data_IF_954794978330
#
_entry.id   IF_954794978330
#
_cell.length_a   1.000
_cell.length_b   1.000
_cell.length_c   1.000
_cell.angle_alpha   90.00
_cell.angle_beta   90.00
_cell.angle_gamma   90.00
#
_symmetry.space_group_name_H-M   'P 1'
#
loop_
_entity.id
_entity.type
_entity.pdbx_description
1 polymer ?
#
# COMPACT_ATOMS: atom_id res chain seq x y z
N UNK A 1 -14.57 -15.02 0.93
CA UNK A 1 -15.04 -14.28 -0.69
C UNK A 1 -14.63 -13.23 -0.04
N UNK A 2 -13.84 -12.31 -0.40
CA UNK A 2 -13.43 -10.93 0.15
C UNK A 2 -13.91 -10.29 -0.89
N UNK A 3 -14.72 -9.39 -0.60
CA UNK A 3 -15.64 -8.00 -1.90
C UNK A 3 -14.37 -7.31 -1.76
N UNK A 4 -14.11 -6.97 -3.25
CA UNK A 4 -12.82 -6.10 -3.63
C UNK A 4 -13.08 -4.72 -2.72
N UNK A 5 -14.64 -4.42 -2.27
CA UNK A 5 -14.32 -3.13 -1.64
C UNK A 5 -13.37 -3.35 -0.09
N UNK A 6 -13.74 -4.73 0.27
CA UNK A 6 -12.63 -4.77 0.96
C UNK A 6 -11.48 -4.90 1.05
N UNK A 7 -10.96 -5.91 0.10
CA UNK A 7 -9.53 -5.85 -0.58
C UNK A 7 -8.70 -4.29 -0.36
N UNK A 8 -9.82 -3.56 -1.17
CA UNK A 8 -9.10 -2.55 -1.39
C UNK A 8 -9.02 -1.53 -0.10
N UNK A 9 -9.98 -1.55 0.69
CA UNK A 9 -9.87 -1.16 2.20
C UNK A 9 -8.82 -1.50 2.72
N UNK A 10 -8.32 -2.93 2.76
CA UNK A 10 -7.14 -3.42 3.19
C UNK A 10 -6.02 -2.89 2.98
N UNK A 11 -5.87 -2.74 1.83
CA UNK A 11 -4.62 -2.03 0.95
C UNK A 11 -4.50 -0.70 2.00
N UNK A 12 -5.23 0.00 2.11
CA UNK A 12 -5.17 2.06 2.44
C UNK A 12 -4.98 1.46 3.90
N UNK A 13 -5.57 0.46 4.39
CA UNK A 13 -5.00 0.38 6.17
C UNK A 13 -3.77 -0.12 6.19
N UNK A 14 -3.27 -0.78 5.34
CA UNK A 14 -1.95 -1.42 5.15
C UNK A 14 -1.12 -0.66 4.71
N UNK A 15 -1.36 0.24 3.91
CA UNK A 15 -0.17 1.19 3.35
C UNK A 15 -0.33 2.53 4.23
N UNK A 16 -1.50 2.78 5.23
CA UNK A 16 -1.22 4.09 6.52
C UNK A 16 -0.50 3.47 7.55
N UNK A 17 -0.51 1.98 7.86
CA UNK A 17 0.02 1.29 8.92
C UNK A 17 1.52 1.42 8.64
N UNK A 18 2.09 1.12 7.44
CA UNK A 18 3.59 0.68 7.27
C UNK A 18 4.12 2.22 7.26
N UNK A 19 3.40 3.57 6.28
CA UNK A 19 3.49 4.43 6.59
C UNK A 19 3.17 5.29 7.92
N UNK A 20 3.15 4.84 8.73
CA UNK A 20 2.31 5.56 9.89
C UNK A 20 3.17 6.85 10.36
N UNK A 21 4.55 6.59 10.57
CA UNK A 21 5.43 7.41 10.88
C UNK A 21 5.37 9.06 10.17
N UNK A 22 5.25 8.90 8.50
CA UNK A 22 5.17 9.72 7.84
C UNK A 22 4.07 10.39 7.74
N UNK A 23 2.61 9.82 7.77
CA UNK A 23 1.50 10.03 7.89
C UNK A 23 0.89 10.18 9.20
N UNK A 24 1.47 10.27 10.17
CA UNK A 24 0.46 10.42 11.35
C UNK A 24 1.03 11.92 11.73
N UNK A 25 -0.37 12.66 12.07
CA UNK A 25 -0.67 14.17 12.18
C UNK A 25 -0.71 15.02 10.87
N UNK A 26 -0.23 14.24 9.44
CA UNK A 26 -0.09 14.84 8.25
C UNK A 26 -1.45 14.66 7.19
N UNK A 27 -1.93 15.61 6.78
CA UNK A 27 -2.66 15.57 5.73
C UNK A 27 -2.51 14.95 4.54
N UNK A 28 -2.66 14.36 3.61
CA UNK A 28 -2.67 13.48 2.69
C UNK A 28 -4.29 12.94 2.00
N UNK A 29 -4.05 12.80 0.73
CA UNK A 29 -4.71 12.04 -0.44
C UNK A 29 -4.34 10.81 -0.72
N UNK A 30 -5.49 9.99 -0.55
CA UNK A 30 -5.39 8.47 -1.09
C UNK A 30 -6.28 8.27 -2.67
N UNK A 31 -5.74 8.12 -3.59
CA UNK A 31 -6.09 8.20 -5.08
C UNK A 31 -6.31 6.31 -5.21
N UNK A 32 -7.42 6.07 -5.81
CA UNK A 32 -8.17 4.76 -6.00
C UNK A 32 -8.86 4.91 -7.37
N UNK A 33 -8.85 4.15 -7.95
CA UNK A 33 -9.45 3.26 -9.30
C UNK A 33 -10.72 3.00 -9.14
N UNK A 34 -11.01 2.41 -7.57
CA UNK A 34 -12.27 1.79 -7.61
C UNK A 34 -13.87 2.88 -7.03
N UNK A 35 -14.18 3.29 -7.93
CA UNK A 35 -15.58 4.29 -7.38
C UNK A 35 -16.54 4.22 -6.35
N UNK A 36 -16.60 2.64 -6.34
CA UNK A 36 -17.68 2.38 -5.18
C UNK A 36 -17.04 2.77 -4.07
N UNK A 37 -15.95 2.17 -3.84
CA UNK A 37 -15.15 3.07 -2.24
C UNK A 37 -15.46 4.26 -1.97
N UNK A 38 -15.60 5.33 -2.63
CA UNK A 38 -15.89 6.42 -2.31
C UNK A 38 -17.09 6.79 -1.99
N UNK A 39 -18.30 5.93 -2.63
CA UNK A 39 -19.73 5.88 -2.11
C UNK A 39 -19.39 5.56 -0.70
N UNK A 40 -18.77 4.61 -0.45
CA UNK A 40 -18.89 3.61 0.83
C UNK A 40 -18.17 4.21 2.01
N UNK A 41 -17.27 5.09 1.64
CA UNK A 41 -16.44 6.05 2.88
C UNK A 41 -17.24 7.10 3.22
N UNK A 42 -18.21 7.29 1.94
CA UNK A 42 -18.95 8.51 2.31
C UNK A 42 -20.49 8.03 3.73
N UNK A 43 -20.62 6.82 3.00
CA UNK A 43 -22.06 6.76 3.54
C UNK A 43 -21.62 6.61 5.20
N UNK A 44 -22.84 6.55 5.85
CA UNK A 44 -22.66 6.27 7.47
C UNK A 44 -22.49 5.18 7.80
N UNK A 45 -20.83 4.74 9.16
CA UNK A 45 -20.76 3.66 9.55
C UNK A 45 -21.47 2.40 9.90
N UNK A 46 -22.88 3.14 10.21
CA UNK A 46 -23.98 1.91 10.98
C UNK A 46 -24.50 0.99 9.82
N UNK A 47 -24.17 1.43 8.06
CA UNK A 47 -24.56 0.40 7.16
C UNK A 47 -23.61 -0.45 7.06
N UNK A 48 -22.31 -0.68 7.14
CA UNK A 48 -21.32 -1.14 6.89
C UNK A 48 -20.89 -2.08 7.48
N UNK A 49 -20.65 -3.42 6.85
CA UNK A 49 -20.02 -4.89 7.65
C UNK A 49 -19.21 -4.82 8.76
N UNK A 50 -18.81 -5.57 9.73
CA UNK A 50 -18.49 -5.75 10.64
C UNK A 50 -16.65 -5.35 10.73
N UNK A 51 -16.63 -6.09 9.63
CA UNK A 51 -15.14 -5.97 9.31
C UNK A 51 -14.39 -4.76 8.76
N UNK A 52 -15.57 -4.22 7.17
CA UNK A 52 -15.04 -2.63 7.09
C UNK A 52 -15.26 -1.61 8.14
N UNK A 53 -15.60 -1.92 8.86
CA UNK A 53 -16.25 -1.10 10.26
C UNK A 53 -14.80 -0.89 10.81
N UNK A 54 -14.35 -1.87 11.76
CA UNK A 54 -13.30 -2.02 12.17
C UNK A 54 -11.73 -1.29 11.23
N UNK A 55 -12.03 -1.72 10.20
CA UNK A 55 -10.98 -0.94 9.34
C UNK A 55 -11.06 0.33 9.30
N UNK A 56 -12.13 1.09 8.75
CA UNK A 56 -13.00 2.90 9.31
C UNK A 56 -12.37 3.02 10.13
N UNK A 57 -12.25 2.62 11.35
CA UNK A 57 -11.68 2.61 12.98
C UNK A 57 -10.96 3.13 13.11
N UNK A 58 -9.98 1.65 11.99
CA UNK A 58 -8.32 2.29 12.29
C UNK A 58 -7.50 3.23 11.50
N UNK A 59 -8.92 3.43 10.52
CA UNK A 59 -8.31 4.93 9.62
C UNK A 59 -8.63 6.37 10.46
N UNK A 60 -9.62 6.23 10.98
CA UNK A 60 -9.86 7.79 11.82
C UNK A 60 -8.97 7.87 12.57
N UNK A 61 -7.26 7.52 12.77
CA UNK A 61 -6.47 7.99 13.49
C UNK A 61 -5.57 9.01 12.48
N UNK A 62 -6.31 8.99 11.03
CA UNK A 62 -5.38 9.35 9.78
C UNK A 62 -6.07 10.60 9.45
N UNK A 63 -5.72 11.53 8.91
CA UNK A 63 -6.11 12.49 8.12
C UNK A 63 -6.25 12.60 6.52
N UNK A 64 -6.57 11.87 6.03
CA UNK A 64 -6.63 11.30 4.68
C UNK A 64 -8.41 11.70 4.30
N UNK A 65 -7.76 12.03 2.64
CA UNK A 65 -9.04 12.45 1.26
C UNK A 65 -9.24 11.37 0.36
N UNK A 66 -10.23 10.70 -0.06
CA UNK A 66 -10.42 9.87 -0.81
C UNK A 66 -10.73 10.20 -1.76
N UNK A 67 -10.03 10.35 -3.11
CA UNK A 67 -9.77 10.57 -4.66
C UNK A 67 -10.10 9.49 -5.24
N UNK A 68 -11.31 9.70 -6.02
CA UNK A 68 -11.36 8.50 -7.57
C UNK A 68 -9.91 9.37 -8.86
N UNK A 69 -9.56 8.21 -8.96
CA UNK A 69 -8.29 8.41 -10.38
C UNK A 69 -8.48 7.29 -11.09
N UNK A 70 -8.70 7.38 -12.60
CA UNK A 70 -8.58 6.56 -13.55
C UNK A 70 -7.42 5.68 -13.05
N UNK A 71 -7.66 4.67 -13.71
CA UNK A 71 -6.66 3.48 -13.75
C UNK A 71 -5.35 3.99 -14.39
N UNK A 72 -5.77 4.21 -15.63
CA UNK A 72 -4.51 4.95 -16.17
C UNK A 72 -3.74 5.72 -16.42
N UNK A 73 -4.21 6.52 -14.86
CA UNK A 73 -3.12 7.45 -13.86
C UNK A 73 -2.62 7.04 -12.65
N UNK A 74 -3.21 6.02 -12.39
CA UNK A 74 -2.46 4.41 -11.36
C UNK A 74 -1.46 3.61 -11.54
N UNK A 75 -0.44 4.43 -12.88
CA UNK A 75 0.31 3.46 -13.06
C UNK A 75 1.17 2.66 -12.48
N UNK A 76 1.52 3.49 -11.54
CA UNK A 76 3.12 2.93 -9.94
C UNK A 76 2.11 1.60 -9.58
N UNK A 77 0.68 2.47 -8.52
CA UNK A 77 0.00 0.81 -8.34
C UNK A 77 -0.53 0.48 -8.43
N UNK A 78 -1.00 -0.28 -9.59
CA UNK A 78 -1.39 -0.99 -10.66
C UNK A 78 -0.34 -1.73 -10.90
N UNK A 79 1.01 -1.15 -11.61
CA UNK A 79 1.83 -2.07 -11.44
C UNK A 79 2.93 -2.95 -10.54
N UNK A 80 2.55 -2.05 -9.15
CA UNK A 80 3.15 -2.70 -8.21
C UNK A 80 1.68 -3.68 -6.92
N UNK A 81 0.56 -3.53 -7.44
CA UNK A 81 -0.35 -4.82 -6.88
C UNK A 81 -0.28 -5.56 -8.33
N UNK A 82 0.19 -5.66 -9.42
CA UNK A 82 0.03 -6.87 -10.58
C UNK A 82 1.60 -7.78 -10.45
N UNK A 83 2.81 -6.67 -10.07
CA UNK A 83 4.04 -7.35 -9.40
C UNK A 83 4.23 -8.04 -8.22
N UNK A 84 3.36 -9.20 -8.08
CA UNK A 84 3.61 -10.21 -6.73
C UNK A 84 4.36 -10.61 -7.30
N UNK A 85 5.66 -10.71 -6.92
CA UNK A 85 6.57 -11.48 -6.30
C UNK A 85 6.03 -12.79 -6.17
N UNK A 86 5.94 -13.37 -7.14
CA UNK A 86 5.66 -15.27 -6.69
C UNK A 86 6.65 -15.64 -5.57
N UNK A 87 6.83 -15.46 -4.44
CA UNK A 87 7.64 -15.93 -2.81
C UNK A 87 7.94 -17.15 -3.84
N UNK A 88 8.56 -17.95 -4.46
CA UNK A 88 9.54 -19.06 -4.30
C UNK A 88 10.16 -18.55 -3.18
N UNK A 89 10.17 -19.82 -2.30
CA UNK A 89 10.74 -19.60 -1.06
C UNK A 89 12.16 -19.47 -0.83
N UNK A 90 12.64 -17.38 -1.27
CA UNK A 90 13.88 -17.59 -1.17
C UNK A 90 14.24 -17.29 0.58
N UNK A 91 14.97 -17.98 0.80
CA UNK A 91 15.26 -18.16 2.41
C UNK A 91 16.05 -17.22 2.44
N UNK A 92 15.90 -16.52 3.95
CA UNK A 92 16.49 -15.09 4.19
C UNK A 92 18.18 -14.88 3.93
N UNK A 93 19.01 -16.09 3.54
CA UNK A 93 20.23 -16.40 2.95
C UNK A 93 19.94 -15.64 1.53
N UNK A 94 19.63 -15.75 0.54
CA UNK A 94 19.52 -15.36 -0.64
C UNK A 94 19.32 -13.89 -0.94
N UNK A 95 18.61 -13.33 0.36
CA UNK A 95 17.64 -11.91 0.62
C UNK A 95 19.60 -11.30 0.86
N UNK A 96 20.20 -11.47 1.65
CA UNK A 96 21.06 -11.26 2.02
C UNK A 96 22.50 -11.34 1.16
N UNK A 97 22.81 -12.42 0.92
CA UNK A 97 23.48 -12.69 -0.47
C UNK A 97 23.07 -11.51 -1.61
N UNK A 98 21.99 -11.42 -2.40
CA UNK A 98 21.75 -10.78 -3.04
C UNK A 98 21.81 -9.03 -2.96
N UNK A 99 22.01 -8.59 -1.53
CA UNK A 99 22.17 -7.31 -0.81
C UNK A 99 23.89 -7.09 -1.23
N UNK A 100 24.64 -8.40 -0.40
CA UNK A 100 26.23 -8.31 -0.48
C UNK A 100 26.40 -8.40 -1.63
N UNK A 101 26.19 -8.94 -3.03
CA UNK A 101 26.79 -8.64 -4.05
C UNK A 101 26.20 -7.40 -4.72
N UNK A 102 25.02 -6.52 -4.58
CA UNK A 102 24.90 -5.42 -4.90
C UNK A 102 25.60 -4.29 -4.36
N UNK A 103 26.20 -4.74 -2.98
CA UNK A 103 26.87 -3.35 -2.43
C UNK A 103 28.28 -3.67 -2.97
N UNK A 104 28.99 -4.92 -3.49
CA UNK A 104 30.29 -5.12 -3.79
C UNK A 104 30.53 -4.58 -5.33
N UNK A 105 29.14 -4.84 -5.78
CA UNK A 105 28.94 -4.13 -7.15
C UNK A 105 29.46 -2.64 -7.73
N UNK A 106 28.85 -2.22 -6.00
CA UNK A 106 28.92 0.01 -6.16
C UNK A 106 30.13 0.05 -5.63
N UNK A 107 30.89 -0.91 -5.10
CA UNK A 107 32.16 -0.56 -3.62
C UNK A 107 33.14 -0.07 -4.72
N UNK A 108 33.08 -1.38 -5.71
CA UNK A 108 34.60 -1.49 -7.43
C UNK A 108 34.02 -0.05 -8.06
N UNK A 109 33.53 1.12 -7.90
CA UNK A 109 33.79 1.93 -8.23
C UNK A 109 34.82 3.68 -7.87
N UNK A 110 35.34 3.08 -6.72
CA UNK A 110 36.10 4.03 -5.93
C UNK A 110 37.57 3.70 -5.67
N UNK A 111 38.03 2.57 -6.41
CA UNK A 111 39.74 2.47 -5.76
C UNK A 111 40.40 2.34 -7.21
N UNK A 112 40.58 3.11 -8.04
CA UNK A 112 41.80 2.85 -8.96
C UNK A 112 42.33 4.12 -8.80
N UNK A 113 43.22 4.65 -7.67
CA UNK A 113 44.49 5.08 -7.46
C UNK A 113 45.63 4.65 -7.90
#
# INVERSE_FOLDING_TARGET
>A
MYSQIEEESLAIVFGCTKYNQYLCGQSFTVETDYKPLISIFKKPMNKCPPRLHRMRISLQNFNFKLKYTPGKEIVVADHLSRLYLKESSTTEEEKIEAFVAMVEKNLSITDTR
#
